data_IF_708748892403
#
_entry.id   IF_708748892403
#
_cell.length_a   1.000
_cell.length_b   1.000
_cell.length_c   1.000
_cell.angle_alpha   90.00
_cell.angle_beta   90.00
_cell.angle_gamma   90.00
#
_symmetry.space_group_name_H-M   'P 1'
#
loop_
_entity.id
_entity.type
_entity.pdbx_description
1 polymer ?
#
# COMPACT_ATOMS: atom_id res chain seq x y z
N UNK A 1 -61.64 -5.19 69.05
CA UNK A 1 -61.61 -6.15 68.43
C UNK A 1 -60.59 -6.62 67.20
N UNK A 2 -59.70 -7.89 67.70
CA UNK A 2 -58.32 -7.56 67.01
C UNK A 2 -58.81 -8.33 65.33
N UNK A 3 -58.41 -7.81 64.64
CA UNK A 3 -57.59 -8.72 63.59
C UNK A 3 -56.34 -9.49 62.98
N UNK A 4 -56.25 -10.27 62.41
CA UNK A 4 -55.50 -11.48 62.32
C UNK A 4 -54.39 -11.04 61.19
N UNK A 5 -53.29 -10.43 61.43
CA UNK A 5 -52.07 -10.68 60.88
C UNK A 5 -51.70 -11.66 59.87
N UNK A 6 -52.34 -12.25 58.44
CA UNK A 6 -51.52 -12.79 57.85
C UNK A 6 -50.15 -12.54 57.51
N UNK A 7 -49.35 -14.35 57.94
CA UNK A 7 -47.83 -13.69 57.75
C UNK A 7 -47.72 -14.48 56.25
N UNK A 8 -47.49 -13.32 55.31
CA UNK A 8 -47.19 -13.79 54.30
C UNK A 8 -45.55 -14.30 53.97
N UNK A 9 -45.47 -15.37 53.54
CA UNK A 9 -44.18 -16.25 53.17
C UNK A 9 -43.89 -15.76 51.95
N UNK A 10 -42.52 -14.40 51.87
CA UNK A 10 -42.12 -14.41 50.60
C UNK A 10 -40.86 -15.38 50.37
N UNK A 11 -41.59 -15.90 49.09
CA UNK A 11 -40.61 -17.27 48.39
C UNK A 11 -39.64 -16.36 47.76
N UNK A 12 -38.62 -15.74 48.32
CA UNK A 12 -37.46 -15.37 47.45
C UNK A 12 -37.00 -15.96 46.09
N UNK A 13 -37.39 -15.77 45.53
CA UNK A 13 -36.89 -16.04 43.60
C UNK A 13 -35.77 -15.66 43.40
N UNK A 14 -34.69 -16.01 43.31
CA UNK A 14 -33.07 -15.98 42.89
C UNK A 14 -33.27 -15.44 41.15
N UNK A 15 -33.44 -14.46 40.73
CA UNK A 15 -33.05 -14.20 39.38
C UNK A 15 -32.23 -14.29 39.07
N UNK A 16 -30.87 -15.18 38.95
CA UNK A 16 -29.61 -15.03 37.54
C UNK A 16 -29.81 -14.45 36.90
N UNK A 17 -29.17 -13.20 36.58
CA UNK A 17 -29.66 -12.49 35.17
C UNK A 17 -27.82 -12.75 34.19
N UNK A 18 -27.97 -13.69 33.31
CA UNK A 18 -26.54 -13.95 32.63
C UNK A 18 -26.23 -12.58 31.99
N UNK A 19 -25.11 -11.90 32.42
CA UNK A 19 -24.86 -10.81 32.07
C UNK A 19 -23.72 -11.09 31.05
N UNK A 20 -24.45 -11.30 29.20
CA UNK A 20 -23.23 -11.56 28.63
C UNK A 20 -22.43 -10.27 28.20
N UNK A 21 -21.36 -10.07 28.60
CA UNK A 21 -20.25 -9.04 28.24
C UNK A 21 -19.50 -9.43 26.88
N UNK A 22 -19.95 -8.79 25.57
CA UNK A 22 -19.33 -8.82 24.95
C UNK A 22 -18.24 -7.81 24.60
N UNK A 23 -16.92 -9.08 24.54
CA UNK A 23 -15.88 -8.10 24.27
C UNK A 23 -15.53 -7.32 22.88
N UNK A 24 -15.52 -6.03 22.88
CA UNK A 24 -15.76 -5.69 21.56
C UNK A 24 -13.77 -5.68 21.54
N UNK A 25 -13.67 -6.29 20.48
CA UNK A 25 -12.44 -6.20 20.17
C UNK A 25 -12.07 -4.70 19.37
N UNK A 26 -10.70 -4.01 20.38
CA UNK A 26 -10.42 -2.88 20.03
C UNK A 26 -10.03 -2.62 18.45
N UNK A 27 -10.99 -2.12 17.61
CA UNK A 27 -10.58 -1.70 16.07
C UNK A 27 -9.25 -0.92 16.10
N UNK A 28 -8.14 -1.66 15.94
CA UNK A 28 -6.59 -1.11 14.82
C UNK A 28 -7.30 0.91 14.39
N UNK A 29 -6.45 1.33 14.80
CA UNK A 29 -6.88 2.75 13.88
C UNK A 29 -5.98 2.76 12.49
N UNK A 30 -7.11 2.25 11.31
CA UNK A 30 -6.42 2.32 10.13
C UNK A 30 -6.23 3.50 9.70
N UNK A 31 -6.75 4.40 9.65
CA UNK A 31 -6.60 5.83 9.08
C UNK A 31 -5.14 6.06 9.38
N UNK A 32 -4.69 6.95 7.35
CA UNK A 32 -3.47 7.25 7.08
C UNK A 32 -3.75 8.91 8.06
N UNK A 33 -2.18 8.82 9.33
CA UNK A 33 -1.85 10.32 9.75
C UNK A 33 -1.50 11.31 8.75
N UNK A 34 -1.80 12.50 8.53
CA UNK A 34 -1.66 13.39 7.40
C UNK A 34 -1.01 14.68 8.29
N UNK A 35 0.09 15.04 8.14
CA UNK A 35 0.83 16.03 8.75
C UNK A 35 0.71 17.18 7.84
N UNK A 36 0.65 18.77 8.49
CA UNK A 36 0.70 19.57 7.08
C UNK A 36 2.03 19.14 7.10
N UNK A 37 2.12 20.01 5.68
CA UNK A 37 3.51 20.37 5.40
C UNK A 37 4.66 19.46 5.20
N UNK A 38 4.13 17.78 5.04
CA UNK A 38 4.87 16.54 5.18
C UNK A 38 5.00 16.38 3.17
N UNK A 39 6.58 15.72 3.02
CA UNK A 39 6.45 14.98 1.86
C UNK A 39 6.30 13.64 2.44
N UNK A 40 5.02 13.43 1.24
CA UNK A 40 4.05 12.07 1.52
C UNK A 40 4.50 11.14 -0.14
N UNK A 41 5.36 9.72 0.07
CA UNK A 41 5.71 9.29 -0.99
C UNK A 41 5.49 7.92 -0.56
N UNK A 42 5.47 6.91 -1.43
CA UNK A 42 5.43 5.41 -1.43
C UNK A 42 6.63 4.92 -1.53
N UNK A 43 7.29 3.41 -0.74
CA UNK A 43 7.96 2.84 -1.30
C UNK A 43 8.03 1.42 -1.40
N UNK A 44 8.25 0.76 -2.81
CA UNK A 44 7.84 -0.50 -2.73
C UNK A 44 9.39 -1.03 -3.78
N UNK A 45 9.22 -2.47 -3.36
CA UNK A 45 10.29 -3.08 -3.82
C UNK A 45 9.63 -4.76 -4.31
N UNK A 46 10.32 -5.29 -5.26
CA UNK A 46 10.20 -6.70 -5.86
C UNK A 46 9.11 -6.90 -6.06
N UNK A 47 8.37 -6.79 -7.26
CA UNK A 47 7.26 -6.16 -7.86
C UNK A 47 6.85 -6.75 -9.47
N UNK A 48 7.61 -6.73 -10.29
CA UNK A 48 7.12 -6.36 -11.79
C UNK A 48 7.25 -8.13 -12.10
N UNK A 49 6.15 -8.79 -11.71
CA UNK A 49 5.24 -10.16 -12.30
C UNK A 49 4.21 -10.38 -13.53
N UNK A 50 3.71 -9.63 -14.42
CA UNK A 50 3.20 -9.83 -15.26
C UNK A 50 1.56 -9.46 -14.42
N UNK A 51 1.17 -8.97 -13.59
CA UNK A 51 0.12 -9.05 -13.08
C UNK A 51 0.16 -10.10 -11.99
N UNK A 52 0.77 -11.37 -11.50
CA UNK A 52 0.86 -12.17 -10.79
C UNK A 52 1.02 -11.34 -9.59
N UNK A 53 1.18 -12.99 -8.28
CA UNK A 53 2.01 -12.40 -7.10
C UNK A 53 1.23 -11.58 -6.31
N UNK A 54 -0.24 -11.19 -6.41
CA UNK A 54 -0.87 -9.89 -6.06
C UNK A 54 -0.52 -8.81 -6.58
N UNK A 55 0.26 -8.79 -7.68
CA UNK A 55 0.66 -7.33 -8.21
C UNK A 55 -0.27 -6.64 -8.59
N UNK A 56 -1.57 -6.81 -9.01
CA UNK A 56 -2.96 -6.31 -9.62
C UNK A 56 -3.14 -5.53 -8.35
N UNK A 57 -3.49 -6.25 -6.89
CA UNK A 57 -4.33 -6.36 -5.62
C UNK A 57 -3.43 -5.21 -4.90
N UNK A 58 -2.21 -5.38 -4.99
CA UNK A 58 -1.36 -4.61 -4.53
C UNK A 58 -1.03 -2.48 -5.43
N UNK A 59 -0.98 -3.41 -6.92
CA UNK A 59 -1.30 -1.79 -7.72
C UNK A 59 -2.66 -0.98 -7.24
N UNK A 60 -3.44 -1.63 -6.75
CA UNK A 60 -4.78 -1.24 -6.90
C UNK A 60 -4.39 -0.71 -5.15
N UNK A 61 -4.14 -0.90 -4.45
CA UNK A 61 -4.28 -0.55 -2.74
C UNK A 61 -3.20 1.11 -2.76
N UNK A 62 -2.26 0.59 -3.35
CA UNK A 62 -1.54 1.77 -3.75
C UNK A 62 -1.92 3.03 -4.59
N UNK A 63 -2.84 2.65 -5.39
CA UNK A 63 -3.82 3.94 -5.61
C UNK A 63 -4.63 4.60 -4.94
N UNK A 64 -5.11 3.92 -4.20
CA UNK A 64 -6.07 4.18 -3.18
C UNK A 64 -5.30 5.03 -2.17
N UNK A 65 -3.95 4.28 -1.74
CA UNK A 65 -3.05 5.00 -0.70
C UNK A 65 -2.59 6.35 -1.05
N UNK A 66 -2.30 6.44 -2.64
CA UNK A 66 -1.37 7.24 -3.11
C UNK A 66 -2.50 8.68 -3.10
N UNK A 67 -4.00 7.95 -3.27
CA UNK A 67 -4.89 9.50 -3.37
C UNK A 67 -5.40 10.28 -2.09
N UNK A 68 -5.32 8.92 -0.92
CA UNK A 68 -5.58 8.95 0.49
C UNK A 68 -4.12 9.69 0.86
N UNK A 69 -2.78 10.04 0.47
CA UNK A 69 -1.65 10.65 1.20
C UNK A 69 -1.16 11.75 0.40
N UNK A 70 -2.21 12.01 -0.76
CA UNK A 70 -1.51 13.12 -1.86
C UNK A 70 -0.27 13.31 -1.95
N UNK A 71 0.19 11.61 -2.17
CA UNK A 71 1.99 11.56 -2.72
C UNK A 71 2.20 12.31 -3.51
N UNK A 72 3.60 12.73 -3.26
CA UNK A 72 4.66 13.57 -4.39
C UNK A 72 4.84 12.66 -5.11
N UNK A 73 5.95 11.46 -5.27
CA UNK A 73 6.07 10.57 -5.41
C UNK A 73 6.07 9.35 -5.38
N UNK A 74 6.82 8.07 -6.08
CA UNK A 74 7.18 6.87 -5.28
C UNK A 74 8.44 6.40 -5.61
N UNK A 75 8.94 5.56 -5.04
CA UNK A 75 10.47 4.84 -4.75
C UNK A 75 9.89 3.41 -5.35
N UNK A 76 11.56 2.97 -5.81
CA UNK A 76 10.89 1.83 -6.64
C UNK A 76 12.08 1.13 -6.13
N UNK A 77 12.47 -0.24 -4.85
CA UNK A 77 13.36 -0.38 -4.59
C UNK A 77 14.34 -1.35 -4.97
N UNK A 78 14.30 -1.42 -6.60
CA UNK A 78 14.87 -3.08 -7.53
C UNK A 78 14.27 -4.02 -7.61
N UNK A 79 14.72 -4.61 -8.54
CA UNK A 79 13.85 -6.15 -9.03
C UNK A 79 12.96 -5.60 -9.56
N UNK A 80 12.56 -4.73 -10.02
CA UNK A 80 11.67 -4.14 -10.74
C UNK A 80 11.01 -5.12 -11.65
N UNK A 81 11.46 -5.93 -12.60
CA UNK A 81 11.09 -7.01 -13.31
C UNK A 81 11.74 -8.77 -13.53
N UNK A 82 10.94 -9.40 -12.73
CA UNK A 82 11.59 -11.12 -12.43
C UNK A 82 11.07 -11.80 -13.70
N UNK A 83 11.54 -12.74 -14.30
CA UNK A 83 12.86 -13.34 -13.47
C UNK A 83 14.33 -12.39 -14.17
N UNK A 84 14.15 -12.35 -15.17
CA UNK A 84 15.38 -11.62 -15.96
C UNK A 84 15.55 -10.56 -16.13
N UNK A 85 14.66 -9.41 -15.55
CA UNK A 85 14.93 -7.82 -16.08
C UNK A 85 14.11 -7.77 -17.37
N UNK A 86 14.41 -6.90 -18.12
CA UNK A 86 14.10 -6.34 -19.54
C UNK A 86 15.33 -6.74 -20.63
N UNK A 87 14.98 -6.80 -21.96
CA UNK A 87 15.77 -6.93 -22.62
C UNK A 87 16.00 -5.76 -23.48
N UNK A 88 15.13 -5.04 -23.54
CA UNK A 88 15.19 -3.74 -24.29
C UNK A 88 14.73 -2.43 -23.92
N UNK A 89 14.42 -1.84 -23.98
CA UNK A 89 13.62 -0.19 -24.03
C UNK A 89 12.01 0.03 -24.41
N UNK A 90 11.74 -1.66 -25.18
CA UNK A 90 10.84 -2.00 -25.93
C UNK A 90 10.34 -3.42 -25.35
N UNK A 91 10.68 -3.89 -24.73
CA UNK A 91 10.35 -5.41 -24.02
C UNK A 91 9.24 -4.85 -23.63
N UNK A 92 8.05 -6.12 -24.47
CA UNK A 92 6.60 -5.94 -23.56
C UNK A 92 6.75 -6.14 -22.40
N UNK A 93 7.40 -6.18 -21.30
CA UNK A 93 7.26 -6.54 -20.10
C UNK A 93 7.15 -5.23 -19.60
N UNK A 94 7.27 -3.95 -19.88
CA UNK A 94 7.42 -2.85 -19.75
C UNK A 94 5.42 -2.42 -19.50
N UNK A 95 4.93 -2.95 -20.57
CA UNK A 95 3.26 -2.94 -20.69
C UNK A 95 2.55 -3.83 -19.46
N UNK A 96 2.91 -5.60 -19.25
CA UNK A 96 2.30 -6.65 -18.70
C UNK A 96 2.93 -6.50 -17.10
N UNK A 97 4.21 -5.48 -17.12
CA UNK A 97 4.17 -5.66 -15.41
C UNK A 97 4.54 -4.12 -15.01
N UNK A 98 3.95 -3.03 -15.74
CA UNK A 98 4.03 -1.64 -15.23
C UNK A 98 2.86 -0.60 -15.88
N UNK A 99 3.49 -0.68 -16.82
CA UNK A 99 2.21 0.57 -17.86
C UNK A 99 0.42 -0.22 -17.30
N UNK A 100 0.26 -1.61 -17.91
CA UNK A 100 -0.60 -2.17 -17.91
C UNK A 100 -1.29 -2.34 -16.20
N UNK A 101 -0.26 -2.16 -15.36
CA UNK A 101 -0.75 -3.18 -14.36
C UNK A 101 -0.72 -1.64 -12.90
N UNK A 102 0.04 -0.48 -12.89
CA UNK A 102 -0.21 0.69 -12.07
C UNK A 102 -0.81 1.99 -12.69
N UNK A 103 -2.41 1.49 -13.29
CA UNK A 103 -2.77 2.09 -14.09
C UNK A 103 -3.55 3.70 -13.43
N UNK A 104 -3.77 3.24 -12.14
CA UNK A 104 -4.53 4.50 -11.44
C UNK A 104 -4.22 5.78 -11.40
N UNK A 105 -4.62 6.90 -11.99
CA UNK A 105 -4.06 8.12 -11.58
C UNK A 105 -3.48 8.55 -11.27
N UNK A 106 -3.95 8.28 -9.59
CA UNK A 106 -2.76 8.33 -8.66
C UNK A 106 -1.23 7.91 -8.52
N UNK A 107 -1.11 7.25 -9.51
CA UNK A 107 0.03 6.22 -9.85
C UNK A 107 0.84 7.04 -10.96
N UNK A 108 0.45 7.78 -11.61
CA UNK A 108 1.02 8.65 -13.02
C UNK A 108 1.77 9.60 -12.34
N UNK A 109 2.54 9.73 -11.32
CA UNK A 109 3.40 10.59 -10.55
C UNK A 109 5.09 10.37 -11.00
N UNK A 110 5.85 10.73 -10.36
CA UNK A 110 7.35 10.29 -10.82
C UNK A 110 7.47 9.20 -9.97
N UNK A 111 8.07 8.17 -10.85
CA UNK A 111 8.75 7.22 -10.03
C UNK A 111 10.25 7.19 -10.18
N UNK A 112 10.56 6.73 -8.78
CA UNK A 112 12.31 6.84 -8.86
C UNK A 112 12.69 5.54 -8.42
N UNK A 113 13.13 4.78 -9.83
CA UNK A 113 13.22 3.41 -9.52
C UNK A 113 15.21 3.08 -9.44
N UNK A 114 15.80 2.07 -8.88
CA UNK A 114 16.98 1.70 -8.38
C UNK A 114 16.98 0.45 -9.26
N UNK A 115 17.89 -0.48 -9.19
CA UNK A 115 18.45 -1.47 -9.89
C UNK A 115 18.17 -2.65 -8.89
N UNK A 116 17.26 -3.88 -9.13
CA UNK A 116 18.00 -4.93 -8.01
C UNK A 116 18.43 -5.97 -9.06
N UNK A 117 18.52 -7.11 -8.13
CA UNK A 117 19.54 -8.28 -8.78
C UNK A 117 19.05 -8.61 -9.95
N UNK A 118 17.60 -8.95 -10.24
CA UNK A 118 17.10 -9.56 -11.09
C UNK A 118 16.46 -8.79 -12.55
N UNK A 119 17.23 -7.43 -12.44
CA UNK A 119 17.40 -6.58 -13.41
C UNK A 119 18.56 -6.33 -14.00
N UNK A 120 19.39 -7.18 -12.99
CA UNK A 120 21.00 -7.14 -13.80
C UNK A 120 21.09 -8.30 -14.47
N UNK A 121 20.01 -9.30 -14.27
CA UNK A 121 20.18 -10.91 -15.21
C UNK A 121 19.60 -10.35 -16.72
N UNK A 122 19.43 -9.36 -17.13
CA UNK A 122 18.64 -8.86 -18.45
C UNK A 122 19.50 -7.48 -18.67
N UNK A 123 18.79 -6.58 -19.19
CA UNK A 123 19.64 -5.46 -19.65
C UNK A 123 19.32 -4.30 -18.50
N UNK A 124 20.09 -3.83 -17.57
CA UNK A 124 19.50 -2.34 -16.55
C UNK A 124 20.21 -1.56 -17.70
N UNK A 125 20.73 -1.18 -18.62
CA UNK A 125 21.17 0.06 -19.62
C UNK A 125 19.67 0.24 -19.89
N UNK A 126 19.10 -1.21 -20.86
CA UNK A 126 16.98 -0.87 -20.97
C UNK A 126 16.43 -0.27 -19.89
N UNK A 127 16.36 -0.31 -18.66
CA UNK A 127 15.68 0.50 -17.85
C UNK A 127 15.94 1.84 -17.86
N UNK A 128 17.30 1.96 -17.65
CA UNK A 128 17.82 3.46 -18.15
C UNK A 128 17.18 4.65 -18.96
N UNK A 129 17.29 3.48 -20.41
CA UNK A 129 16.99 4.47 -21.59
C UNK A 129 15.53 4.45 -21.58
N UNK A 130 15.17 3.20 -20.63
CA UNK A 130 13.04 4.02 -20.91
C UNK A 130 12.63 5.28 -20.02
N UNK A 131 13.56 6.00 -19.18
CA UNK A 131 13.45 7.40 -19.07
C UNK A 131 13.00 8.05 -20.05
N UNK A 132 13.56 7.86 -21.21
CA UNK A 132 13.12 8.49 -22.16
C UNK A 132 11.84 8.33 -22.88
N UNK A 133 11.11 7.37 -22.62
CA UNK A 133 9.82 6.79 -23.18
C UNK A 133 8.47 7.16 -22.57
N UNK A 134 8.54 6.77 -20.94
CA UNK A 134 7.76 6.94 -19.67
C UNK A 134 8.04 8.19 -19.10
N UNK A 135 7.55 9.48 -19.09
CA UNK A 135 7.04 10.35 -18.39
C UNK A 135 7.17 10.13 -17.01
N UNK A 136 6.91 8.94 -16.29
CA UNK A 136 6.75 8.64 -15.24
C UNK A 136 8.17 7.70 -14.52
N UNK A 137 8.39 7.67 -15.53
CA UNK A 137 9.93 6.59 -15.12
C UNK A 137 11.47 7.61 -15.00
N UNK A 138 11.95 7.66 -13.87
CA UNK A 138 12.95 8.70 -13.90
C UNK A 138 13.41 8.03 -13.17
N UNK A 139 14.60 7.39 -14.22
CA UNK A 139 16.06 6.72 -13.83
C UNK A 139 16.97 7.10 -14.91
N UNK A 140 17.97 8.20 -14.57
CA UNK A 140 18.65 8.73 -15.56
C UNK A 140 19.84 8.40 -15.41
N UNK A 141 20.17 7.37 -14.56
CA UNK A 141 21.58 6.40 -14.61
C UNK A 141 21.84 5.21 -13.66
N UNK A 142 22.22 4.37 -13.52
CA UNK A 142 22.36 3.10 -12.75
C UNK A 142 22.06 3.32 -11.13
N UNK A 143 23.08 4.36 -10.83
CA UNK A 143 22.96 5.10 -9.92
C UNK A 143 22.72 6.55 -9.90
N UNK A 144 21.74 7.51 -9.00
CA UNK A 144 21.45 8.57 -9.03
C UNK A 144 20.85 9.89 -7.76
N UNK A 145 20.72 10.55 -7.59
CA UNK A 145 20.30 11.05 -6.65
C UNK A 145 19.48 12.28 -7.12
N UNK A 146 18.04 11.99 -6.00
CA UNK A 146 17.18 13.30 -5.71
C UNK A 146 17.16 13.65 -4.25
N UNK A 147 16.79 15.28 -4.58
CA UNK A 147 16.68 16.16 -2.83
C UNK A 147 15.30 16.78 -3.39
N UNK A 148 14.83 16.71 -2.18
CA UNK A 148 13.59 17.30 -2.20
C UNK A 148 13.17 18.27 -1.01
N UNK A 149 13.25 19.44 -1.22
CA UNK A 149 12.12 20.22 0.23
C UNK A 149 11.47 20.01 0.99
N UNK A 150 11.31 19.95 2.65
CA UNK A 150 10.40 19.69 2.78
C UNK A 150 9.50 20.69 3.23
N UNK A 151 8.70 20.93 2.36
CA UNK A 151 8.49 22.48 2.61
C UNK A 151 7.19 22.31 4.13
N UNK A 152 7.60 22.32 5.26
CA UNK A 152 6.92 23.36 6.29
C UNK A 152 6.58 24.57 6.12
#
# INVERSE_FOLDING_TARGET
>A
MKTPVLQKMIAKVFICTLSVNFAVAQTKDTSVKKYPNALNFIVMGDWGRFGEDHQIPVARQMGITAKEINRDFIIATGDNFYPVGVASEYDPQWKSSFEDIYTDFSLHWNWYPVLGNHDYAGNPDAQVAYTKISRRWNMPARYHSKTFDING
#
